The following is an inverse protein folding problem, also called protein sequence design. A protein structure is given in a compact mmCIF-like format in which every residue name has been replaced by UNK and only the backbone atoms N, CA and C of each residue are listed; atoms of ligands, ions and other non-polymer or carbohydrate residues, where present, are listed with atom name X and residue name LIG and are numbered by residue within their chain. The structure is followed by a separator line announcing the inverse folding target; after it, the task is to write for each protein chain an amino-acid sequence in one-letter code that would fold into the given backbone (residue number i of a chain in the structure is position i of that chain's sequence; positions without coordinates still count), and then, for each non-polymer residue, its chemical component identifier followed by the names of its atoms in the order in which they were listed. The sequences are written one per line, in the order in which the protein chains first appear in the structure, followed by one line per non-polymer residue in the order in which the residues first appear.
data_IF_418730326331
#
_entry.id   IF_418730326331
#
_cell.length_a   1.000
_cell.length_b   1.000
_cell.length_c   1.000
_cell.angle_alpha   90.00
_cell.angle_beta   90.00
_cell.angle_gamma   90.00
#
_symmetry.space_group_name_H-M   'P 1'
#
loop_
_entity.id
_entity.type
_entity.pdbx_description
1 polymer ?
#
# COMPACT_ATOMS: atom_id res chain seq x y z
N UNK A 1 -25.16 -0.35 12.99
CA UNK A 1 -24.01 -1.74 12.14
C UNK A 1 -23.40 -1.49 10.64
N UNK A 2 -22.59 -1.90 9.96
CA UNK A 2 -22.51 -1.26 8.61
C UNK A 2 -23.61 -2.13 7.95
N UNK A 3 -24.87 -3.20 7.78
CA UNK A 3 -25.48 -3.15 7.58
C UNK A 3 -26.47 -2.25 7.61
N UNK A 4 -26.54 -0.68 7.66
CA UNK A 4 -27.15 1.06 7.51
C UNK A 4 -26.43 1.29 6.63
N UNK A 5 -25.19 0.75 6.57
CA UNK A 5 -24.78 1.85 5.30
C UNK A 5 -24.47 1.15 3.79
N UNK A 6 -25.17 2.15 3.23
CA UNK A 6 -25.44 1.30 1.81
C UNK A 6 -24.57 1.44 0.80
N UNK A 7 -23.65 2.54 1.39
CA UNK A 7 -21.97 3.24 0.13
C UNK A 7 -20.97 3.42 1.54
N UNK A 8 -19.79 2.79 0.50
CA UNK A 8 -18.65 3.89 0.97
C UNK A 8 -18.94 5.59 1.03
N UNK A 9 -18.59 6.48 2.24
CA UNK A 9 -18.66 8.37 1.68
C UNK A 9 -17.66 8.33 0.44
N UNK A 10 -17.94 8.96 -0.07
CA UNK A 10 -16.47 9.53 -1.15
C UNK A 10 -15.99 10.32 -0.64
N UNK A 11 -16.48 10.95 0.22
CA UNK A 11 -15.74 12.64 0.41
C UNK A 11 -15.23 12.81 1.94
N UNK A 12 -14.65 11.47 2.56
CA UNK A 12 -14.30 11.26 4.08
C UNK A 12 -13.21 10.00 3.37
N UNK A 13 -12.05 9.52 4.66
CA UNK A 13 -11.24 8.61 4.60
C UNK A 13 -12.04 7.56 5.88
N UNK A 14 -11.95 6.52 5.32
CA UNK A 14 -12.89 5.45 6.41
C UNK A 14 -12.12 4.16 6.38
N UNK A 15 -12.04 3.94 7.54
CA UNK A 15 -11.75 2.18 8.01
C UNK A 15 -12.77 1.53 8.37
N UNK A 16 -12.58 0.01 7.32
CA UNK A 16 -13.63 -1.17 7.53
C UNK A 16 -12.37 -1.93 8.39
N UNK A 17 -13.74 -2.22 8.96
CA UNK A 17 -13.08 -3.38 10.08
C UNK A 17 -13.62 -4.82 9.95
N UNK A 18 -12.90 -5.90 10.02
CA UNK A 18 -13.12 -7.65 9.95
C UNK A 18 -13.62 -8.12 8.73
N UNK A 19 -13.71 -9.38 8.97
CA UNK A 19 -13.54 -10.43 6.99
C UNK A 19 -15.21 -10.30 7.23
N UNK A 20 -15.92 -9.80 8.23
CA UNK A 20 -17.49 -10.12 7.94
C UNK A 20 -17.89 -9.15 7.38
N UNK A 21 -16.72 -8.04 7.19
CA UNK A 21 -17.75 -6.42 6.72
C UNK A 21 -18.34 -6.77 5.36
N UNK A 22 -19.71 -6.01 4.52
CA UNK A 22 -20.04 -6.35 3.42
C UNK A 22 -19.23 -5.14 2.52
N UNK A 23 -18.65 -4.53 2.93
CA UNK A 23 -17.35 -3.91 2.26
C UNK A 23 -16.10 -4.82 2.00
N UNK A 24 -16.43 -5.51 2.18
CA UNK A 24 -14.71 -6.54 1.89
C UNK A 24 -14.49 -6.71 0.37
N UNK A 25 -15.50 -7.06 -0.16
CA UNK A 25 -15.49 -7.56 -1.77
C UNK A 25 -15.19 -6.03 -2.64
N UNK A 26 -15.66 -4.98 -2.08
CA UNK A 26 -15.35 -3.94 -2.90
C UNK A 26 -13.80 -3.38 -2.87
N UNK A 27 -13.83 -3.28 -1.23
CA UNK A 27 -12.21 -3.31 -1.07
C UNK A 27 -11.35 -4.14 -1.65
N UNK A 28 -11.59 -5.38 -1.76
CA UNK A 28 -10.39 -6.40 -2.28
C UNK A 28 -10.30 -6.03 -3.95
N UNK A 29 -11.51 -6.02 -4.74
CA UNK A 29 -11.72 -5.64 -6.10
C UNK A 29 -10.95 -4.23 -6.22
N UNK A 30 -10.28 -3.33 -5.36
CA UNK A 30 -9.71 -2.26 -5.88
C UNK A 30 -7.91 -2.98 -5.39
N UNK A 31 -7.81 -3.75 -5.24
CA UNK A 31 -6.03 -4.63 -5.05
C UNK A 31 -5.94 -4.96 -6.54
N UNK A 32 -7.15 -5.83 -7.03
CA UNK A 32 -6.43 -6.09 -8.66
C UNK A 32 -5.63 -4.84 -9.51
N UNK A 33 -5.56 -3.55 -9.06
CA UNK A 33 -4.62 -3.02 -9.79
C UNK A 33 -3.01 -2.94 -9.40
N UNK A 34 -3.03 -3.58 -8.36
CA UNK A 34 -1.72 -4.08 -8.06
C UNK A 34 -1.35 -5.47 -8.12
N UNK A 35 -2.31 -6.41 -8.56
CA UNK A 35 -1.89 -7.55 -8.67
C UNK A 35 -1.88 -8.39 -7.45
N UNK A 36 -2.62 -7.61 -6.61
CA UNK A 36 -2.71 -8.23 -5.34
C UNK A 36 -3.53 -9.01 -4.60
N UNK A 37 -4.56 -9.98 -3.96
CA UNK A 37 -5.37 -10.31 -3.48
C UNK A 37 -5.08 -11.09 -1.90
N UNK A 38 -6.39 -10.78 -1.40
CA UNK A 38 -6.03 -11.02 -0.15
C UNK A 38 -7.06 -12.14 0.50
N UNK A 39 -6.61 -13.21 1.21
CA UNK A 39 -7.41 -13.95 2.41
C UNK A 39 -7.27 -14.20 3.65
N UNK A 40 -8.48 -14.65 3.98
CA UNK A 40 -7.85 -14.67 5.65
C UNK A 40 -7.37 -16.00 6.13
N UNK A 41 -6.23 -15.95 6.66
CA UNK A 41 -5.54 -17.12 7.23
C UNK A 41 -5.58 -17.08 8.74
N UNK A 42 -5.73 -18.62 9.57
CA UNK A 42 -5.63 -18.74 10.56
C UNK A 42 -4.67 -18.14 10.95
N UNK A 43 -4.78 -17.13 12.48
CA UNK A 43 -3.86 -17.20 13.17
C UNK A 43 -3.47 -15.47 12.89
N UNK A 44 -3.34 -14.93 11.76
CA UNK A 44 -3.11 -13.60 11.17
C UNK A 44 -3.82 -12.64 11.01
N UNK A 45 -3.30 -11.08 10.75
CA UNK A 45 -4.34 -9.84 11.10
C UNK A 45 -3.77 -8.58 9.67
N UNK A 46 -4.18 -8.65 8.66
CA UNK A 46 -4.73 -8.12 7.61
C UNK A 46 -4.58 -6.80 7.55
N UNK A 47 -3.87 -5.79 6.96
CA UNK A 47 -4.23 -4.43 7.23
C UNK A 47 -3.60 -4.04 5.94
N UNK A 48 -4.16 -3.04 4.61
CA UNK A 48 -4.26 -2.51 3.43
C UNK A 48 -4.78 -1.38 3.39
N UNK A 49 -4.25 -0.71 2.82
CA UNK A 49 -4.87 0.65 2.11
C UNK A 49 -5.49 0.66 0.75
N UNK A 50 -6.07 1.60 0.60
CA UNK A 50 -6.31 2.00 -1.07
C UNK A 50 -6.97 3.03 -0.88
N UNK A 51 -7.27 3.85 -2.24
CA UNK A 51 -7.93 5.09 -2.79
C UNK A 51 -8.70 4.95 -2.83
N UNK A 52 -9.56 5.93 -2.35
CA UNK A 52 -11.51 5.64 -2.64
C UNK A 52 -11.07 6.36 -4.15
N UNK A 53 -12.10 5.47 -4.68
CA UNK A 53 -11.69 5.39 -6.83
C UNK A 53 -12.91 6.94 -6.89
N UNK A 54 -13.82 6.97 -5.85
CA UNK A 54 -14.68 8.53 -6.46
C UNK A 54 -13.75 9.57 -6.13
N UNK A 55 -12.82 9.54 -4.96
CA UNK A 55 -12.19 10.65 -4.76
C UNK A 55 -10.71 10.51 -4.16
N UNK A 56 -9.75 10.57 -5.22
CA UNK A 56 -8.28 10.03 -5.04
C UNK A 56 -7.31 10.35 -4.00
N UNK A 57 -7.79 11.87 -3.38
CA UNK A 57 -7.26 12.37 -1.97
C UNK A 57 -8.03 11.71 -0.35
N UNK A 58 -9.19 11.02 -0.74
CA UNK A 58 -9.45 9.92 0.27
C UNK A 58 -8.80 8.69 0.51
N UNK A 59 -8.64 8.23 1.54
CA UNK A 59 -8.04 6.74 1.86
C UNK A 59 -9.11 6.12 2.00
N UNK A 60 -9.36 4.43 1.58
CA UNK A 60 -9.98 3.15 2.21
C UNK A 60 -8.72 2.73 3.18
N UNK A 61 -9.38 2.62 4.46
CA UNK A 61 -8.24 1.36 5.21
C UNK A 61 -9.02 0.42 5.38
N UNK A 62 -8.40 -0.99 5.37
CA UNK A 62 -8.59 -2.36 5.67
C UNK A 62 -7.96 -2.94 6.51
N UNK A 63 -8.97 -3.26 7.66
CA UNK A 63 -8.10 -3.82 8.91
C UNK A 63 -8.78 -5.19 9.85
N UNK A 64 -8.29 -6.35 9.40
CA UNK A 64 -9.07 -7.44 9.84
C UNK A 64 -7.75 -8.27 10.60
N UNK A 65 -8.35 -9.35 11.36
CA UNK A 65 -7.68 -10.02 12.51
C UNK A 65 -8.58 -11.37 12.50
N UNK A 66 -8.21 -12.76 12.02
CA UNK A 66 -8.49 -13.87 12.69
C UNK A 66 -8.59 -14.11 14.27
N UNK A 67 -7.58 -13.21 14.67
CA UNK A 67 -7.96 -13.60 16.43
C UNK A 67 -7.83 -12.04 16.69
N UNK A 68 -8.95 -12.12 18.01
CA UNK A 68 -9.16 -11.67 18.77
C UNK A 68 -8.24 -10.81 19.60
N UNK A 69 -7.60 -11.23 20.02
CA UNK A 69 -6.31 -11.09 21.04
C UNK A 69 -4.86 -10.23 20.33
N UNK A 70 -4.84 -10.36 18.99
CA UNK A 70 -3.92 -9.93 17.91
C UNK A 70 -4.51 -8.17 18.44
N UNK A 71 -5.65 -7.77 18.06
CA UNK A 71 -6.53 -6.10 17.94
C UNK A 71 -5.74 -5.31 19.45
N UNK A 72 -5.44 -5.57 20.26
CA UNK A 72 -4.90 -4.74 20.97
C UNK A 72 -3.38 -4.64 20.93
N UNK A 73 -2.61 -5.54 20.66
CA UNK A 73 -1.35 -5.42 19.70
C UNK A 73 -1.14 -4.73 18.46
N UNK A 74 -2.36 -4.73 17.87
CA UNK A 74 -2.13 -4.10 16.47
C UNK A 74 -2.69 -2.26 16.86
N UNK A 75 -3.48 -2.32 17.74
CA UNK A 75 -3.93 -0.62 17.95
C UNK A 75 -2.42 -0.18 18.38
N UNK A 76 -1.52 -0.99 18.74
CA UNK A 76 -0.34 0.26 19.56
C UNK A 76 0.75 0.40 18.15
N UNK A 77 0.68 -1.00 17.52
CA UNK A 77 1.79 -1.33 16.24
C UNK A 77 1.07 -0.30 15.36
N UNK A 78 -0.17 -0.30 14.63
CA UNK A 78 -0.67 0.68 13.67
C UNK A 78 0.00 1.80 13.12
N UNK A 79 0.14 2.63 14.50
CA UNK A 79 0.52 4.26 14.37
C UNK A 79 2.06 4.35 14.21
N UNK A 80 2.55 3.03 13.97
CA UNK A 80 4.25 3.48 13.65
C UNK A 80 4.65 2.54 12.33
N UNK A 81 3.30 2.42 11.87
CA UNK A 81 3.45 1.87 10.30
C UNK A 81 2.90 2.55 8.85
N UNK A 82 2.58 3.58 9.47
CA UNK A 82 2.23 4.83 8.34
C UNK A 82 2.86 4.81 7.20
N UNK A 83 3.91 4.61 6.88
CA UNK A 83 4.86 4.43 6.00
C UNK A 83 4.19 3.50 5.02
N UNK A 84 3.83 1.92 5.12
CA UNK A 84 3.38 1.14 4.53
C UNK A 84 2.02 0.94 4.01
N UNK A 85 1.44 0.17 2.51
CA UNK A 85 0.32 0.06 2.19
C UNK A 85 -0.18 -0.93 2.26
N UNK A 86 0.27 -2.03 3.05
CA UNK A 86 -0.32 -3.09 3.35
C UNK A 86 0.92 -3.80 4.45
N UNK A 87 0.22 -4.77 5.36
CA UNK A 87 0.90 -4.77 7.00
C UNK A 87 0.24 -6.52 7.13
N UNK A 88 1.20 -7.73 7.00
CA UNK A 88 0.61 -9.05 7.76
C UNK A 88 0.93 -9.40 9.14
N UNK A 89 0.39 -9.23 10.14
CA UNK A 89 0.57 -10.04 11.14
C UNK A 89 0.35 -11.49 11.24
N UNK A 90 1.10 -11.73 12.10
CA UNK A 90 0.94 -13.22 12.58
C UNK A 90 0.85 -13.18 14.23
N UNK A 91 -0.16 -14.16 14.75
CA UNK A 91 -0.13 -14.58 16.39
C UNK A 91 -1.15 -13.07 17.09
N UNK A 92 -0.72 -14.09 18.58
CA UNK A 92 -1.67 -13.01 20.10
C UNK A 92 -1.01 -11.60 19.73
N UNK A 93 0.52 -11.58 20.01
CA UNK A 93 1.57 -10.95 19.63
C UNK A 93 1.40 -10.62 18.53
N UNK A 94 1.20 -9.66 17.75
CA UNK A 94 1.15 -9.59 16.31
C UNK A 94 1.94 -9.06 15.86
N UNK A 95 3.30 -10.18 15.17
CA UNK A 95 4.12 -9.97 14.70
C UNK A 95 4.15 -9.72 13.20
N UNK A 96 5.07 -8.74 12.25
CA UNK A 96 4.78 -8.42 11.06
C UNK A 96 6.18 -9.64 10.03
N UNK A 97 5.25 -10.17 9.27
CA UNK A 97 5.50 -11.12 8.65
C UNK A 97 5.74 -10.67 7.32
N UNK A 98 4.39 -9.71 7.13
CA UNK A 98 4.81 -8.93 5.45
C UNK A 98 4.80 -7.19 5.83
N UNK A 99 5.04 -6.48 5.45
CA UNK A 99 4.85 -5.42 4.54
C UNK A 99 5.74 -4.73 3.44
N UNK A 100 4.45 -3.79 3.18
CA UNK A 100 5.25 -3.00 1.38
C UNK A 100 4.43 -2.15 1.57
N UNK A 101 4.93 -1.42 0.07
CA UNK A 101 4.14 0.20 -0.30
C UNK A 101 3.96 -0.18 -1.77
N UNK A 102 2.50 0.20 -2.23
CA UNK A 102 1.78 0.02 -3.34
C UNK A 102 2.71 0.92 -4.63
N UNK A 103 3.16 0.18 -5.45
CA UNK A 103 3.56 1.15 -6.68
C UNK A 103 2.68 2.26 -6.73
N UNK A 104 3.33 3.61 -7.65
CA UNK A 104 2.96 4.82 -7.64
C UNK A 104 2.55 4.82 -8.96
N UNK A 105 1.29 4.43 -9.70
CA UNK A 105 0.74 4.30 -11.11
C UNK A 105 0.13 5.54 -11.55
N UNK A 106 -0.74 6.23 -10.40
CA UNK A 106 -1.18 7.90 -11.18
C UNK A 106 -0.70 8.65 -10.28
N UNK A 107 0.18 8.98 -10.27
CA UNK A 107 1.04 10.66 -9.78
C UNK A 107 0.80 11.40 -10.50
N UNK A 108 0.14 12.48 -10.10
CA UNK A 108 0.26 13.81 -10.60
C UNK A 108 1.61 14.58 -11.04
N UNK A 109 2.29 14.34 -10.61
CA UNK A 109 3.72 14.33 -10.90
C UNK A 109 4.11 13.48 -12.17
N UNK A 110 3.58 12.63 -12.96
CA UNK A 110 3.73 11.89 -14.02
C UNK A 110 3.59 12.47 -15.20
N UNK A 111 4.22 12.75 -16.37
CA UNK A 111 3.65 12.74 -17.46
C UNK A 111 3.86 12.44 -18.62
N UNK A 112 3.24 11.33 -19.59
CA UNK A 112 3.87 10.86 -21.01
C UNK A 112 3.45 11.89 -21.73
N UNK A 113 5.06 11.59 -22.38
CA UNK A 113 4.99 12.47 -23.95
C UNK A 113 4.17 11.68 -25.08
N UNK A 114 3.63 12.95 -25.63
CA UNK A 114 3.23 12.42 -27.46
C UNK A 114 4.93 11.93 -27.85
N UNK A 115 4.55 10.79 -28.97
CA UNK A 115 4.97 10.54 -29.76
C UNK A 115 4.84 11.65 -31.10
N UNK A 116 5.70 11.61 -32.33
CA UNK A 116 4.99 12.25 -33.49
C UNK A 116 4.13 12.44 -34.03
N UNK A 117 3.33 11.11 -33.61
CA UNK A 117 1.93 11.23 -33.99
C UNK A 117 1.10 11.61 -33.50
N UNK A 118 1.23 11.88 -32.62
CA UNK A 118 0.37 12.81 -31.50
C UNK A 118 -0.42 11.53 -30.66
N UNK A 119 0.16 10.32 -30.34
CA UNK A 119 -0.52 9.35 -29.74
C UNK A 119 0.52 9.19 -28.39
N UNK A 120 -0.35 9.17 -26.97
CA UNK A 120 0.30 8.83 -26.05
C UNK A 120 0.70 7.65 -25.98
N UNK A 121 1.49 6.67 -25.63
CA UNK A 121 2.09 5.83 -25.26
C UNK A 121 2.01 5.51 -23.13
N UNK A 122 1.66 4.91 -22.71
CA UNK A 122 2.25 4.59 -21.62
C UNK A 122 3.14 3.26 -21.35
N UNK A 123 4.66 3.55 -21.62
CA UNK A 123 5.76 2.94 -21.28
C UNK A 123 5.91 2.52 -19.89
N UNK A 124 6.60 2.02 -19.86
CA UNK A 124 7.82 1.63 -18.20
C UNK A 124 8.17 2.68 -18.27
N UNK A 125 8.37 3.62 -16.95
CA UNK A 125 9.68 4.65 -17.14
C UNK A 125 11.42 3.76 -17.16
N UNK A 126 12.13 4.11 -18.53
CA UNK A 126 13.17 3.80 -18.54
C UNK A 126 14.53 4.17 -17.55
N UNK A 127 15.32 2.97 -17.77
CA UNK A 127 16.30 2.65 -16.81
C UNK A 127 17.52 3.76 -17.39
N UNK A 128 17.85 4.61 -16.48
CA UNK A 128 18.94 5.76 -17.05
C UNK A 128 20.38 4.72 -17.09
N UNK A 129 20.80 5.06 -17.85
CA UNK A 129 22.05 4.59 -18.11
C UNK A 129 23.23 5.02 -16.80
N UNK A 130 24.20 3.72 -16.01
CA UNK A 130 25.01 4.34 -15.26
C UNK A 130 25.67 5.13 -15.61
N UNK A 131 25.85 6.13 -14.56
CA UNK A 131 26.83 7.49 -14.47
C UNK A 131 28.12 7.54 -14.01
N UNK A 132 28.72 7.22 -13.97
CA UNK A 132 30.29 7.67 -12.87
C UNK A 132 29.94 9.20 -12.14
N UNK A 133 30.18 9.10 -10.81
CA UNK A 133 30.18 10.60 -9.92
C UNK A 133 30.98 11.33 -11.27
N UNK A 134 30.15 12.46 -10.58
CA UNK A 134 31.43 13.84 -11.51
C UNK A 134 32.33 14.14 -10.95
N UNK A 135 32.53 13.56 -9.39
CA UNK A 135 33.79 13.65 -8.90
C UNK A 135 33.77 12.39 -7.81
N UNK A 136 35.10 11.60 -7.98
CA UNK A 136 35.13 10.55 -6.73
C UNK A 136 36.11 10.71 -5.61
N UNK A 137 35.26 11.38 -4.32
CA UNK A 137 35.83 11.17 -3.45
C UNK A 137 37.14 10.34 -3.27
N UNK A 138 38.27 10.53 -2.47
CA UNK A 138 39.25 9.58 -2.24
C UNK A 138 39.11 9.28 -1.44
N UNK A 139 39.58 7.37 -1.28
CA UNK A 139 39.04 6.45 -0.43
C UNK A 139 40.04 7.14 1.00
N UNK A 140 39.33 7.80 1.63
CA UNK A 140 40.24 7.89 3.20
C UNK A 140 40.87 6.55 3.77
N UNK A 141 40.69 5.47 2.95
CA UNK A 141 41.65 4.15 3.15
C UNK A 141 42.42 3.83 2.08
N UNK A 142 43.04 4.81 1.74
CA UNK A 142 44.43 4.67 0.87
C UNK A 142 45.67 4.21 1.58
N UNK A 143 45.35 2.83 2.00
CA UNK A 143 46.70 2.38 3.14
C UNK A 143 47.83 2.17 1.78
N UNK A 144 48.70 3.07 1.69
CA UNK A 144 50.07 2.66 0.94
C UNK A 144 51.12 2.44 2.20
N UNK A 145 51.64 1.31 2.26
CA UNK A 145 52.60 0.54 3.36
C UNK A 145 53.79 0.64 2.52
#
# INVERSE_FOLDING_TARGET
MDKEIIKLPSDQSVIILGWENIFLKEMTSLLSKYDASINQTKGHSVVFSARNPKDKEMALLFIASDTIEALPGLSRKLPHYHKYSYLTFKGKEPENIAKGRWPVYDSPMTAYLPEKNGTIAKTEMGKLAARNPLIALPSPFSKER
#
